data_IF_433302171702
#
_entry.id   IF_433302171702
#
_cell.length_a   1.000
_cell.length_b   1.000
_cell.length_c   1.000
_cell.angle_alpha   90.00
_cell.angle_beta   90.00
_cell.angle_gamma   90.00
#
_symmetry.space_group_name_H-M   'P 1'
#
loop_
_entity.id
_entity.type
_entity.pdbx_description
1 polymer ?
#
# COMPACT_ATOMS: atom_id res chain seq x y z
N UNK A 1 2.17 1.35 10.67
CA UNK A 1 3.70 1.52 9.87
C UNK A 1 4.07 3.20 9.90
N UNK A 2 5.52 4.01 9.49
CA UNK A 2 6.34 4.85 9.68
C UNK A 2 7.25 4.73 8.60
N UNK A 3 7.14 5.38 7.99
CA UNK A 3 8.20 5.89 6.54
C UNK A 3 8.97 6.91 6.30
N UNK A 4 10.39 6.61 6.13
CA UNK A 4 10.88 7.44 5.71
C UNK A 4 10.83 8.35 4.25
N UNK A 5 10.03 9.27 3.68
CA UNK A 5 10.21 10.12 2.56
C UNK A 5 11.79 10.20 1.82
N UNK A 6 11.88 9.50 0.65
CA UNK A 6 12.99 9.37 -0.30
C UNK A 6 12.74 10.65 -1.18
N UNK A 7 11.67 11.09 -2.04
CA UNK A 7 11.68 12.06 -2.41
C UNK A 7 9.97 12.65 -2.89
N UNK A 8 9.65 13.48 -3.34
CA UNK A 8 8.53 13.99 -3.64
C UNK A 8 8.52 14.10 -5.67
N UNK A 9 7.14 13.70 -5.71
CA UNK A 9 6.26 14.22 -6.83
C UNK A 9 5.52 14.66 -7.13
N UNK A 10 5.59 15.66 -7.87
CA UNK A 10 3.94 16.57 -7.85
C UNK A 10 3.90 16.97 -10.15
N UNK A 11 2.23 16.54 -9.60
CA UNK A 11 1.81 17.08 -11.01
C UNK A 11 1.58 18.12 -11.70
N UNK A 12 2.61 18.40 -12.56
CA UNK A 12 3.22 19.77 -13.49
C UNK A 12 1.79 20.10 -13.81
N UNK A 13 1.55 21.38 -14.35
CA UNK A 13 0.21 22.44 -14.53
C UNK A 13 -0.24 21.51 -15.85
N UNK A 14 -1.67 21.62 -15.75
CA UNK A 14 -2.98 21.31 -16.82
C UNK A 14 -2.91 19.45 -16.59
N UNK A 15 -4.08 19.48 -17.32
CA UNK A 15 -4.96 18.47 -17.53
C UNK A 15 -4.19 16.68 -17.37
N UNK A 16 -3.01 17.36 -18.61
CA UNK A 16 -2.00 16.00 -19.01
C UNK A 16 -0.26 16.55 -18.55
N UNK A 17 -0.74 17.20 -17.45
CA UNK A 17 0.71 17.53 -16.99
C UNK A 17 1.40 16.19 -16.17
N UNK A 18 2.83 16.39 -16.71
CA UNK A 18 3.82 14.69 -16.36
C UNK A 18 4.02 15.11 -14.28
N UNK A 19 3.92 13.95 -14.37
CA UNK A 19 4.65 13.72 -12.86
C UNK A 19 5.79 14.28 -13.00
N UNK A 20 6.16 15.41 -12.14
CA UNK A 20 7.67 15.61 -11.96
C UNK A 20 8.81 15.30 -10.49
N UNK A 21 9.94 14.86 -10.30
CA UNK A 21 10.46 15.45 -9.21
C UNK A 21 10.22 16.52 -8.76
N UNK A 22 9.54 17.00 -7.32
CA UNK A 22 10.28 17.94 -6.69
C UNK A 22 11.03 18.51 -5.37
N UNK A 23 11.57 19.56 -5.47
CA UNK A 23 12.40 19.08 -4.29
C UNK A 23 11.90 19.61 -2.93
N UNK A 24 10.68 20.25 -3.04
CA UNK A 24 10.19 20.91 -1.81
C UNK A 24 8.45 20.84 -2.25
N UNK A 25 7.85 20.78 -1.01
CA UNK A 25 5.91 20.71 -1.26
C UNK A 25 5.68 21.60 0.16
N UNK A 26 4.82 22.48 -0.24
CA UNK A 26 4.00 23.46 0.78
C UNK A 26 2.93 22.74 0.86
N UNK A 27 2.22 22.09 0.02
CA UNK A 27 0.94 21.11 0.42
C UNK A 27 1.00 19.78 0.07
N UNK A 28 0.43 18.78 0.75
CA UNK A 28 0.66 17.70 0.61
C UNK A 28 -0.91 17.18 -0.42
N UNK A 29 -1.54 17.95 -0.82
CA UNK A 29 -2.67 17.93 -1.85
C UNK A 29 -1.57 18.02 -2.94
N UNK A 30 -0.43 18.36 -3.27
CA UNK A 30 0.00 18.81 -4.75
C UNK A 30 0.93 17.62 -4.78
N UNK A 31 1.46 16.84 -3.80
CA UNK A 31 2.08 15.60 -3.84
C UNK A 31 1.18 14.68 -4.53
N UNK A 32 1.46 14.00 -5.72
CA UNK A 32 0.77 13.07 -6.37
C UNK A 32 1.12 11.32 -6.26
N UNK A 33 2.89 11.24 -6.31
CA UNK A 33 3.70 10.27 -5.62
C UNK A 33 4.46 10.56 -4.78
N UNK A 34 4.79 9.60 -3.44
CA UNK A 34 5.78 9.73 -2.80
C UNK A 34 6.35 8.28 -2.28
N UNK A 35 7.42 8.70 -2.89
CA UNK A 35 8.16 6.83 -2.79
C UNK A 35 8.71 7.26 -1.54
N UNK A 36 8.58 6.10 -0.46
CA UNK A 36 9.21 5.77 0.77
C UNK A 36 9.81 4.84 1.52
N UNK A 37 10.75 4.87 1.90
CA UNK A 37 11.35 3.26 2.69
C UNK A 37 9.91 3.16 4.09
N UNK A 38 10.14 2.13 4.44
CA UNK A 38 9.00 1.57 5.12
C UNK A 38 9.52 1.17 6.50
N UNK A 39 8.80 1.24 7.52
CA UNK A 39 9.58 1.08 8.84
C UNK A 39 8.57 0.23 9.66
N UNK A 40 8.76 -1.34 9.94
CA UNK A 40 7.64 -1.90 10.44
C UNK A 40 7.99 -2.10 12.13
N UNK A 41 7.23 -1.27 12.75
CA UNK A 41 6.79 -1.25 13.99
C UNK A 41 7.13 -2.76 15.07
N UNK A 42 8.15 -2.75 15.90
CA UNK A 42 8.64 -3.73 16.87
C UNK A 42 8.15 -3.63 18.31
N UNK A 43 8.81 -3.22 19.20
CA UNK A 43 8.17 -2.54 20.18
C UNK A 43 8.60 -1.50 20.78
N UNK A 44 7.79 -0.59 22.14
CA UNK A 44 7.39 0.18 22.29
C UNK A 44 7.74 1.61 20.90
N UNK A 45 8.74 2.24 21.26
CA UNK A 45 9.22 3.17 20.07
C UNK A 45 10.18 2.88 18.82
N UNK A 46 10.51 1.51 19.14
CA UNK A 46 11.55 0.83 17.67
C UNK A 46 11.05 0.58 16.75
N UNK A 47 11.30 1.07 15.97
CA UNK A 47 10.82 0.44 14.28
C UNK A 47 12.32 -0.04 13.43
N UNK A 48 12.32 -1.58 12.15
CA UNK A 48 12.92 -2.17 11.98
C UNK A 48 12.79 -1.32 10.69
N UNK A 49 13.80 -1.35 9.77
CA UNK A 49 14.09 -0.95 8.23
C UNK A 49 13.82 -2.03 7.22
N UNK A 50 13.87 -3.73 7.76
CA UNK A 50 13.51 -4.40 7.45
C UNK A 50 12.70 -5.35 7.85
N UNK A 51 11.70 -5.35 6.70
CA UNK A 51 10.10 -6.34 7.66
C UNK A 51 10.97 -7.54 8.38
N UNK A 52 9.61 -8.07 8.98
CA UNK A 52 9.88 -9.87 9.33
C UNK A 52 9.84 -10.62 7.91
N UNK A 53 8.81 -10.33 7.50
CA UNK A 53 8.62 -11.33 5.70
C UNK A 53 9.71 -10.85 4.83
N UNK A 54 10.83 -10.04 5.22
CA UNK A 54 12.31 -9.53 3.92
C UNK A 54 13.18 -10.14 4.55
N UNK A 55 13.23 -10.64 6.23
CA UNK A 55 14.12 -10.49 6.80
C UNK A 55 15.29 -11.65 6.25
N UNK A 56 14.84 -12.73 5.75
CA UNK A 56 15.85 -13.92 5.27
C UNK A 56 17.01 -13.20 3.65
N UNK A 57 16.10 -12.08 3.21
CA UNK A 57 16.84 -11.12 1.87
C UNK A 57 17.59 -10.64 3.01
N UNK A 58 17.01 -9.14 3.57
CA UNK A 58 18.42 -8.48 4.13
C UNK A 58 17.49 -7.25 3.15
N UNK A 59 16.61 -7.01 2.41
CA UNK A 59 16.13 -6.33 1.57
C UNK A 59 15.15 -4.90 2.52
N UNK A 60 15.10 -3.54 2.39
CA UNK A 60 14.07 -3.00 3.44
C UNK A 60 13.11 -2.83 2.20
N UNK A 61 11.61 -2.97 2.33
CA UNK A 61 10.70 -2.27 1.88
C UNK A 61 10.26 -1.07 1.55
N UNK A 62 9.57 -0.68 0.47
CA UNK A 62 9.53 0.30 -0.33
C UNK A 62 7.93 0.62 -0.75
N UNK A 63 7.15 1.73 -0.52
CA UNK A 63 6.23 1.94 -0.97
C UNK A 63 5.63 3.45 -1.51
N UNK A 64 5.13 2.81 -2.79
CA UNK A 64 4.42 4.51 -2.99
C UNK A 64 3.35 4.82 -2.22
N UNK A 65 3.47 6.07 -1.54
CA UNK A 65 2.41 6.66 -0.55
C UNK A 65 1.89 7.51 -1.38
N UNK A 66 0.19 7.50 -1.50
CA UNK A 66 -0.71 8.10 -2.44
C UNK A 66 -0.83 9.76 -1.27
N UNK A 67 -0.56 10.74 -1.60
CA UNK A 67 -0.72 12.06 -0.81
C UNK A 67 -2.26 12.01 0.16
N UNK A 68 -3.19 11.27 -0.46
CA UNK A 68 -4.59 10.96 0.66
C UNK A 68 -4.15 9.79 1.81
N UNK A 69 -2.84 8.86 1.79
CA UNK A 69 -2.97 8.15 2.75
C UNK A 69 -1.39 8.63 3.65
N UNK A 70 -1.28 10.25 3.87
CA UNK A 70 -0.51 10.72 4.13
C UNK A 70 -1.22 11.24 5.57
N UNK A 71 -0.68 10.50 6.38
CA UNK A 71 -2.04 11.45 8.08
C UNK A 71 -1.50 12.47 8.60
N UNK A 72 0.44 12.20 8.90
CA UNK A 72 0.97 13.70 10.33
C UNK A 72 2.46 13.10 9.80
N UNK A 73 3.01 14.22 10.19
CA UNK A 73 4.66 14.20 10.22
C UNK A 73 4.73 13.91 11.41
N UNK A 74 6.38 13.72 11.89
CA UNK A 74 6.94 13.23 12.73
C UNK A 74 7.59 15.02 13.33
N UNK A 75 7.34 14.90 15.24
CA UNK A 75 7.74 15.95 15.33
C UNK A 75 9.15 15.99 15.59
N UNK A 76 10.07 15.16 16.15
CA UNK A 76 11.43 15.18 15.73
C UNK A 76 11.82 13.69 15.12
N UNK A 77 13.28 14.24 14.56
CA UNK A 77 14.25 13.47 13.98
C UNK A 77 14.13 12.31 14.61
N UNK A 78 13.68 11.21 13.78
CA UNK A 78 14.36 9.41 14.66
C UNK A 78 15.56 8.92 14.98
N UNK A 79 15.81 8.84 15.74
CA UNK A 79 17.52 8.36 16.01
C UNK A 79 18.05 7.03 15.25
N UNK A 80 18.53 6.89 15.00
CA UNK A 80 19.18 5.59 13.85
C UNK A 80 19.87 4.65 14.85
N UNK A 81 18.87 3.83 14.48
CA UNK A 81 19.76 2.17 15.27
C UNK A 81 20.19 1.44 14.55
N UNK A 82 21.33 1.24 14.65
CA UNK A 82 22.44 0.23 14.11
C UNK A 82 22.30 -0.01 12.34
N UNK A 83 21.92 1.48 11.69
CA UNK A 83 21.86 1.94 10.17
C UNK A 83 20.43 0.74 9.92
N UNK A 84 19.70 0.26 10.27
CA UNK A 84 18.70 -0.02 10.10
C UNK A 84 17.59 -0.35 10.72
N UNK A 85 17.40 0.31 11.55
CA UNK A 85 16.40 0.61 12.76
C UNK A 85 16.36 1.97 12.98
N UNK A 86 14.83 2.38 13.31
CA UNK A 86 14.51 4.33 14.10
C UNK A 86 14.52 3.37 15.49
N UNK A 87 14.54 4.63 16.08
CA UNK A 87 13.58 5.11 17.50
C UNK A 87 13.22 6.19 17.29
N UNK A 88 11.51 6.21 17.81
CA UNK A 88 11.19 7.34 17.49
C UNK A 88 11.60 8.16 19.30
N UNK A 89 11.08 9.50 18.98
CA UNK A 89 11.32 10.15 20.87
C UNK A 89 9.73 9.72 21.62
N UNK A 90 9.43 9.83 22.50
CA UNK A 90 8.82 9.75 23.61
C UNK A 90 7.38 10.41 22.96
N UNK A 91 6.67 11.39 22.69
CA UNK A 91 5.93 12.34 22.18
C UNK A 91 5.51 11.85 20.80
N UNK A 92 5.95 11.26 19.67
CA UNK A 92 6.38 11.04 18.78
C UNK A 92 5.28 9.32 18.63
N UNK A 93 5.94 8.71 19.67
CA UNK A 93 5.30 7.40 20.18
C UNK A 93 4.12 7.29 20.42
N UNK A 94 4.02 8.41 21.24
CA UNK A 94 2.42 8.63 21.62
C UNK A 94 1.87 9.10 20.52
N UNK A 95 1.97 9.93 19.53
CA UNK A 95 1.79 10.26 18.05
C UNK A 95 0.85 9.07 17.46
N UNK A 96 2.13 8.41 17.43
CA UNK A 96 1.86 6.95 16.86
C UNK A 96 0.72 6.14 17.16
N UNK A 97 0.84 6.25 18.76
CA UNK A 97 0.21 5.16 19.41
C UNK A 97 -1.99 5.27 19.08
N UNK A 98 -1.79 7.03 19.06
CA UNK A 98 -3.05 7.59 18.95
C UNK A 98 -3.52 7.42 17.59
N UNK A 99 -2.85 7.75 16.64
CA UNK A 99 -3.10 7.33 15.28
C UNK A 99 -3.80 5.99 14.70
N UNK A 100 -2.68 5.12 15.44
CA UNK A 100 -3.13 3.48 15.42
C UNK A 100 -4.28 2.82 15.99
N UNK A 101 -4.38 3.51 17.14
CA UNK A 101 -5.53 3.70 18.14
C UNK A 101 -6.70 3.44 16.73
N UNK A 102 -7.19 4.65 16.27
CA UNK A 102 -8.09 5.56 15.60
C UNK A 102 -8.42 4.51 14.58
N UNK A 103 -7.13 4.25 13.97
CA UNK A 103 -7.57 3.58 12.09
C UNK A 103 -7.63 1.60 12.77
N UNK A 104 -7.83 1.48 13.82
CA UNK A 104 -8.09 0.11 14.04
C UNK A 104 -9.24 0.38 14.47
N UNK A 105 -10.01 1.15 15.03
CA UNK A 105 -11.07 1.12 15.16
C UNK A 105 -11.75 1.30 13.70
N UNK A 106 -11.73 2.18 12.99
CA UNK A 106 -12.44 2.58 11.84
C UNK A 106 -12.41 1.21 11.18
N UNK A 107 -11.25 0.40 10.77
CA UNK A 107 -11.29 -0.55 10.22
C UNK A 107 -12.40 -1.63 10.32
N UNK A 108 -12.88 -1.82 11.84
CA UNK A 108 -13.47 -2.45 12.73
C UNK A 108 -15.28 -2.25 12.06
N UNK A 109 -15.53 -0.83 12.11
CA UNK A 109 -16.86 -0.27 11.79
C UNK A 109 -17.30 -0.54 10.30
N UNK A 110 -16.25 -0.50 9.62
CA UNK A 110 -16.60 -0.19 7.84
C UNK A 110 -17.24 -2.11 7.64
N UNK A 111 -16.43 -3.06 8.39
CA UNK A 111 -17.13 -4.06 7.93
C UNK A 111 -18.14 -4.85 8.11
N UNK A 112 -19.28 -3.94 9.07
CA UNK A 112 -20.15 -4.82 9.49
C UNK A 112 -21.52 -4.28 8.86
N UNK A 113 -21.41 -3.94 7.31
CA UNK A 113 -22.53 -4.00 6.07
C UNK A 113 -22.83 -4.97 5.32
N UNK A 114 -22.92 -6.13 6.02
CA UNK A 114 -23.13 -7.54 5.32
C UNK A 114 -24.29 -7.91 5.16
N UNK A 115 -25.76 -6.94 5.00
CA UNK A 115 -27.03 -8.01 4.66
C UNK A 115 -27.31 -9.10 4.96
N UNK A 116 -27.99 -9.68 5.55
CA UNK A 116 -28.83 -11.15 5.74
C UNK A 116 -29.71 -10.76 4.69
N UNK A 117 -29.66 -10.67 3.29
CA UNK A 117 -30.59 -11.51 2.67
C UNK A 117 -30.42 -13.04 2.94
N UNK A 118 -31.47 -13.71 3.51
CA UNK A 118 -32.24 -14.75 3.46
C UNK A 118 -33.07 -15.11 2.73
N UNK A 119 -32.75 -15.59 0.98
CA UNK A 119 -33.16 -16.10 0.31
C UNK A 119 -33.87 -17.99 0.73
N UNK A 120 -34.52 -18.08 1.17
CA UNK A 120 -35.08 -19.34 1.12
C UNK A 120 -35.20 -20.26 0.27
N UNK A 121 -34.65 -21.34 0.01
CA UNK A 121 -34.92 -22.77 -0.53
C UNK A 121 -36.08 -22.55 -1.57
N UNK A 122 -35.83 -23.51 -2.55
CA UNK A 122 -36.86 -24.14 -3.24
C UNK A 122 -35.78 -24.81 -4.36
N UNK A 123 -35.90 -25.93 -4.36
CA UNK A 123 -35.61 -27.30 -5.04
C UNK A 123 -36.31 -27.96 -6.03
N UNK A 124 -36.18 -28.94 -6.74
CA UNK A 124 -35.37 -29.03 -8.22
C UNK A 124 -36.06 -29.52 -8.77
N UNK A 125 -35.67 -29.02 -10.49
CA UNK A 125 -36.57 -29.64 -11.17
C UNK A 125 -35.99 -29.57 -12.82
N UNK A 126 -35.18 -30.80 -13.24
CA UNK A 126 -34.61 -31.13 -14.71
C UNK A 126 -35.01 -29.81 -15.51
N UNK A 127 -33.82 -29.95 -16.70
CA UNK A 127 -34.01 -30.71 -18.29
C UNK A 127 -32.56 -30.30 -18.84
N UNK A 128 -31.73 -31.23 -19.14
CA UNK A 128 -31.72 -31.79 -20.97
C UNK A 128 -31.38 -30.29 -21.51
N UNK A 129 -30.38 -30.74 -22.39
CA UNK A 129 -29.70 -31.29 -23.24
C UNK A 129 -28.17 -30.97 -23.79
N UNK A 130 -27.55 -31.31 -24.48
CA UNK A 130 -26.64 -31.54 -25.33
C UNK A 130 -26.32 -30.29 -26.09
N UNK A 131 -25.03 -29.62 -26.21
CA UNK A 131 -24.37 -29.51 -27.66
C UNK A 131 -23.14 -29.15 -27.65
N UNK A 132 -22.28 -29.77 -28.19
CA UNK A 132 -21.13 -29.32 -28.98
C UNK A 132 -20.06 -28.44 -28.73
N UNK A 133 -19.01 -28.18 -28.01
CA UNK A 133 -17.76 -27.03 -28.39
C UNK A 133 -17.13 -27.99 -29.48
N UNK A 134 -17.22 -27.15 -31.02
CA UNK A 134 -16.10 -27.44 -32.06
C UNK A 134 -14.75 -26.54 -31.92
N UNK A 135 -13.73 -27.40 -32.17
CA UNK A 135 -12.51 -26.93 -32.83
C UNK A 135 -12.38 -25.53 -32.64
N UNK A 136 -11.19 -25.02 -32.04
CA UNK A 136 -10.44 -24.17 -32.01
C UNK A 136 -8.97 -24.51 -32.20
N UNK A 137 -8.11 -24.23 -34.07
CA UNK A 137 -6.68 -24.79 -34.12
C UNK A 137 -6.35 -24.16 -33.37
N UNK A 138 -4.77 -24.51 -32.33
CA UNK A 138 -3.43 -23.56 -32.36
C UNK A 138 -2.74 -23.56 -33.53
N UNK A 139 -2.63 -21.92 -33.43
CA UNK A 139 -1.93 -21.40 -34.64
C UNK A 139 -0.80 -20.67 -33.48
N UNK A 140 0.10 -20.95 -33.37
CA UNK A 140 1.46 -20.44 -33.17
C UNK A 140 2.26 -19.64 -34.02
N UNK A 141 2.87 -19.08 -34.29
CA UNK A 141 3.66 -17.88 -35.34
C UNK A 141 4.81 -17.90 -34.42
N UNK A 142 5.98 -18.87 -35.29
CA UNK A 142 7.24 -19.12 -34.88
C UNK A 142 7.79 -17.52 -35.60
N UNK A 143 9.08 -17.42 -35.28
CA UNK A 143 10.19 -16.37 -35.90
C UNK A 143 9.84 -14.79 -35.96
N UNK A 144 10.63 -14.71 -35.18
CA UNK A 144 11.52 -13.03 -35.20
C UNK A 144 12.68 -13.65 -34.68
N UNK A 145 13.99 -14.35 -35.71
CA UNK A 145 15.54 -14.30 -35.43
C UNK A 145 15.70 -12.97 -35.96
N UNK A 146 16.52 -11.90 -35.55
CA UNK A 146 17.53 -11.19 -35.89
C UNK A 146 18.12 -9.65 -35.77
N UNK A 147 19.11 -9.46 -34.90
CA UNK A 147 19.36 -7.72 -35.12
C UNK A 147 19.55 -7.36 -33.78
#
# INVERSE_FOLDING_TARGET
>A
MVAKVLSVYSKTGGKNGKHAWVSDCSNIAAASNIPTQVYEHMNGGQFRGVPQALKQLHVPQFALVPSSSFLCLLHNTPEQIRNVGIKLSASDSELYKKVNTHFKGVVRSSGRGKGKNKISATDPEKRVESDQESDCPEHFPEHISGW
#
